data_IF_299905996188
#
_entry.id   IF_299905996188
#
_cell.length_a   1.000
_cell.length_b   1.000
_cell.length_c   1.000
_cell.angle_alpha   90.00
_cell.angle_beta   90.00
_cell.angle_gamma   90.00
#
_symmetry.space_group_name_H-M   'P 1'
#
loop_
_entity.id
_entity.type
_entity.pdbx_description
1 polymer ?
#
# COMPACT_ATOMS: atom_id res chain seq x y z
N UNK A 1 4.18 5.18 -17.36
CA UNK A 1 3.44 4.06 -17.52
C UNK A 1 3.10 3.55 -16.01
N UNK A 2 1.63 3.72 -15.36
CA UNK A 2 1.29 3.71 -14.11
C UNK A 2 2.28 1.98 -13.53
N UNK A 3 2.74 1.96 -12.66
CA UNK A 3 2.92 0.76 -12.07
C UNK A 3 2.03 0.36 -11.38
N UNK A 4 0.81 -0.33 -11.42
CA UNK A 4 0.19 -1.05 -10.46
C UNK A 4 0.52 -2.13 -9.92
N UNK A 5 -0.03 -2.58 -8.81
CA UNK A 5 0.10 -3.52 -8.10
C UNK A 5 -0.64 -4.72 -8.82
N UNK A 6 -0.31 -6.05 -8.64
CA UNK A 6 -0.91 -7.01 -9.50
C UNK A 6 -2.31 -6.99 -8.96
N UNK A 7 -2.51 -7.32 -7.78
CA UNK A 7 -3.88 -7.26 -6.77
C UNK A 7 -5.10 -6.11 -7.76
N UNK A 8 -4.18 -4.86 -7.41
CA UNK A 8 -5.26 -4.01 -8.49
C UNK A 8 -5.61 -3.95 -9.51
N UNK A 9 -4.49 -5.07 -10.42
CA UNK A 9 -4.69 -4.99 -12.24
C UNK A 9 -6.00 -5.92 -12.39
N UNK A 10 -5.58 -7.43 -11.39
CA UNK A 10 -6.90 -8.17 -11.35
C UNK A 10 -8.41 -7.88 -10.96
N UNK A 11 -8.26 -6.68 -9.57
CA UNK A 11 -9.47 -6.07 -9.26
C UNK A 11 -9.99 -5.69 -10.97
N UNK A 12 -9.20 -4.67 -11.36
CA UNK A 12 -9.69 -4.21 -13.04
C UNK A 12 -9.52 -2.56 -13.35
N UNK A 13 -8.26 -2.40 -12.17
CA UNK A 13 -7.92 -0.65 -12.20
C UNK A 13 -6.58 -0.79 -13.13
N UNK A 14 -6.43 0.80 -13.46
CA UNK A 14 -7.12 1.76 -13.44
C UNK A 14 -8.58 2.30 -13.60
N UNK A 15 -9.99 2.02 -13.24
CA UNK A 15 -11.07 2.44 -13.71
C UNK A 15 -11.28 4.23 -14.37
N UNK A 16 -11.78 4.40 -15.37
CA UNK A 16 -12.12 5.83 -16.10
C UNK A 16 -13.76 5.89 -15.06
N UNK A 17 -12.95 7.00 -14.05
CA UNK A 17 -14.43 7.90 -13.04
C UNK A 17 -14.38 8.71 -14.08
N UNK A 18 -15.68 9.40 -14.09
CA UNK A 18 -15.77 11.15 -14.37
C UNK A 18 -15.40 12.13 -13.63
N UNK A 19 -14.68 11.91 -12.41
CA UNK A 19 -14.59 12.73 -11.50
C UNK A 19 -12.80 12.22 -11.25
N UNK A 20 -11.69 13.21 -11.24
CA UNK A 20 -10.66 13.00 -10.62
C UNK A 20 -10.54 13.40 -9.35
N UNK A 21 -11.29 13.37 -8.41
CA UNK A 21 -11.05 13.95 -7.14
C UNK A 21 -11.18 13.19 -5.95
N UNK A 22 -11.00 11.65 -5.95
CA UNK A 22 -10.77 10.63 -4.90
C UNK A 22 -9.45 11.15 -4.12
N UNK A 23 -9.23 11.58 -2.91
CA UNK A 23 -8.00 12.16 -2.10
C UNK A 23 -8.65 10.72 -1.08
N UNK A 24 -7.29 10.18 -0.64
CA UNK A 24 -6.79 9.23 0.31
C UNK A 24 -8.22 10.03 1.36
N UNK A 25 -8.75 9.22 2.48
CA UNK A 25 -9.72 9.09 3.29
C UNK A 25 -8.72 9.22 4.64
N UNK A 26 -8.97 10.19 5.46
CA UNK A 26 -7.83 10.30 6.58
C UNK A 26 -8.00 8.83 7.48
N UNK A 27 -9.14 7.74 7.76
CA UNK A 27 -9.49 7.26 8.27
C UNK A 27 -8.68 5.64 7.73
N UNK A 28 -8.79 5.91 6.00
CA UNK A 28 -7.77 5.26 5.68
C UNK A 28 -6.37 5.09 5.76
N UNK A 29 -5.80 6.40 5.58
CA UNK A 29 -4.27 7.23 6.06
C UNK A 29 -3.45 6.49 7.44
N UNK A 30 -5.03 6.66 8.61
CA UNK A 30 -4.73 5.99 9.79
C UNK A 30 -4.48 4.22 9.89
N UNK A 31 -5.51 3.56 8.99
CA UNK A 31 -5.29 2.37 9.58
C UNK A 31 -3.60 2.09 8.81
N UNK A 32 -3.52 2.90 7.46
CA UNK A 32 -2.45 2.32 6.10
C UNK A 32 -0.96 2.71 7.12
N UNK A 33 -1.05 3.58 7.75
CA UNK A 33 0.09 3.97 8.89
C UNK A 33 0.07 2.94 9.66
N UNK A 34 -0.83 2.98 10.59
CA UNK A 34 -1.21 1.88 11.47
C UNK A 34 -0.35 0.34 10.91
N UNK A 35 -0.88 -0.27 10.09
CA UNK A 35 -0.51 -1.49 9.49
C UNK A 35 0.59 -1.66 9.44
N UNK A 36 1.28 -0.43 8.41
CA UNK A 36 3.15 -0.21 7.94
C UNK A 36 3.43 -0.21 9.54
N UNK A 37 3.04 0.31 10.40
CA UNK A 37 4.10 0.20 11.78
C UNK A 37 4.29 -0.64 12.58
N UNK A 38 3.08 -1.56 12.60
CA UNK A 38 2.67 -3.07 12.86
C UNK A 38 4.09 -4.01 12.08
N UNK A 39 4.05 -3.94 10.75
CA UNK A 39 4.80 -4.60 9.50
C UNK A 39 6.36 -4.25 9.85
N UNK A 40 6.60 -2.98 10.34
CA UNK A 40 7.88 -2.67 10.68
C UNK A 40 8.05 -3.04 11.94
N UNK A 41 7.43 -3.10 13.29
CA UNK A 41 7.62 -3.88 14.48
C UNK A 41 7.79 -5.34 14.46
N UNK A 42 7.32 -6.08 13.47
CA UNK A 42 7.48 -7.56 13.32
C UNK A 42 8.84 -7.55 12.81
N UNK A 43 8.72 -7.00 11.64
CA UNK A 43 10.23 -7.25 10.56
C UNK A 43 11.32 -6.81 11.38
N UNK A 44 11.65 -5.79 12.28
CA UNK A 44 12.61 -5.94 13.66
C UNK A 44 13.06 -6.66 14.36
N UNK A 45 11.50 -6.83 15.02
CA UNK A 45 11.28 -7.75 16.19
C UNK A 45 12.12 -9.20 15.38
N UNK A 46 11.63 -9.69 14.29
CA UNK A 46 11.92 -11.13 14.06
C UNK A 46 13.48 -10.95 13.64
N UNK A 47 13.89 -10.14 12.81
CA UNK A 47 15.56 -10.27 12.80
C UNK A 47 16.46 -9.71 13.72
N UNK A 48 16.10 -8.72 15.13
CA UNK A 48 16.52 -8.80 16.22
C UNK A 48 16.77 -10.25 17.53
N UNK A 49 15.76 -11.46 17.40
CA UNK A 49 15.38 -12.44 17.46
C UNK A 49 16.76 -13.25 16.76
N UNK A 50 16.76 -13.17 15.36
CA UNK A 50 17.71 -13.84 14.50
C UNK A 50 18.91 -13.89 14.61
N UNK A 51 19.55 -12.17 14.84
CA UNK A 51 20.60 -11.77 15.07
C UNK A 51 21.08 -12.43 16.52
N UNK A 52 20.46 -12.56 17.92
CA UNK A 52 20.79 -13.24 18.67
C UNK A 52 20.76 -15.03 18.62
N UNK A 53 20.16 -15.69 17.76
CA UNK A 53 20.35 -16.64 17.39
C UNK A 53 21.41 -17.16 16.49
N UNK A 54 21.89 -16.04 15.78
CA UNK A 54 22.97 -16.60 14.97
C UNK A 54 24.19 -16.41 15.90
N UNK A 55 24.34 -15.24 16.72
CA UNK A 55 25.09 -15.22 17.53
C UNK A 55 25.57 -16.16 18.34
N UNK A 56 24.31 -17.05 18.93
CA UNK A 56 24.81 -18.00 19.78
C UNK A 56 25.39 -19.26 19.35
N UNK A 57 24.50 -19.75 17.68
CA UNK A 57 25.14 -20.95 17.07
C UNK A 57 26.62 -20.41 16.51
N UNK A 58 26.96 -18.98 16.26
CA UNK A 58 28.79 -18.94 16.17
C UNK A 58 29.30 -19.31 17.27
N UNK A 59 28.66 -18.42 18.76
CA UNK A 59 29.30 -18.72 19.55
C UNK A 59 29.93 -20.17 20.02
N UNK A 60 28.53 -21.01 19.76
CA UNK A 60 28.37 -22.53 20.35
C UNK A 60 30.13 -23.17 19.17
N UNK A 61 29.89 -22.52 18.00
CA UNK A 61 30.89 -23.06 17.15
C UNK A 61 32.42 -22.65 16.87
N UNK A 62 32.56 -21.92 17.44
CA UNK A 62 34.24 -20.90 18.28
C UNK A 62 34.57 -21.80 19.39
N UNK A 63 33.80 -22.12 20.41
CA UNK A 63 33.98 -23.30 21.03
C UNK A 63 34.40 -24.55 21.29
N UNK A 64 34.01 -25.09 19.95
CA UNK A 64 34.58 -26.27 19.27
C UNK A 64 35.95 -26.01 18.43
N UNK A 65 36.18 -24.96 18.32
CA UNK A 65 37.39 -24.34 17.76
C UNK A 65 39.03 -23.62 17.90
N UNK A 66 38.81 -23.84 19.62
CA UNK A 66 39.72 -23.92 20.64
C UNK A 66 40.68 -22.02 20.58
N UNK A 67 39.80 -20.73 19.40
CA UNK A 67 40.23 -20.11 19.47
C UNK A 67 39.50 -18.55 20.28
N UNK A 68 39.85 -18.56 21.46
CA UNK A 68 39.03 -17.62 22.47
C UNK A 68 39.61 -16.13 21.65
N UNK A 69 38.62 -15.43 20.92
CA UNK A 69 39.11 -13.77 20.87
C UNK A 69 37.77 -13.30 21.22
N UNK A 70 37.48 -12.09 21.98
CA UNK A 70 36.56 -11.07 22.26
C UNK A 70 36.31 -10.42 20.92
N UNK A 71 34.91 -10.87 20.88
CA UNK A 71 33.94 -10.26 19.92
C UNK A 71 33.01 -9.64 20.87
N UNK A 72 33.43 -8.29 21.35
CA UNK A 72 32.73 -6.49 21.01
C UNK A 72 32.34 -6.65 19.66
N UNK A 73 31.56 -7.72 18.93
CA UNK A 73 30.54 -7.15 17.44
C UNK A 73 30.20 -5.40 18.00
N UNK A 74 29.92 -4.64 16.74
CA UNK A 74 29.33 -3.72 16.61
C UNK A 74 28.06 -3.68 16.84
N UNK A 75 27.61 -3.53 17.67
CA UNK A 75 25.77 -4.07 18.22
C UNK A 75 25.19 -2.80 17.85
N UNK A 76 25.96 -1.37 17.98
CA UNK A 76 25.02 -0.41 16.78
C UNK A 76 24.90 -0.33 15.86
N UNK A 77 25.67 -1.00 14.82
CA UNK A 77 26.06 -0.70 13.76
C UNK A 77 24.98 -2.27 13.72
N UNK A 78 24.93 -3.00 13.96
CA UNK A 78 23.80 -4.04 13.65
C UNK A 78 22.59 -3.78 13.71
N UNK A 79 21.96 -3.16 15.00
CA UNK A 79 20.61 -2.67 15.30
C UNK A 79 20.67 -1.23 14.07
N UNK A 80 21.31 -0.47 13.54
CA UNK A 80 20.86 0.48 12.60
C UNK A 80 20.57 -0.64 10.80
N UNK A 81 20.98 -1.76 10.92
CA UNK A 81 21.24 -2.47 9.50
C UNK A 81 19.82 -2.99 10.09
N UNK A 82 19.14 -3.58 11.19
CA UNK A 82 17.61 -4.37 11.36
C UNK A 82 16.47 -3.12 10.89
N UNK A 83 17.11 -1.82 11.52
CA UNK A 83 16.26 -1.04 11.70
C UNK A 83 16.14 -0.31 9.90
N UNK A 84 17.28 -0.47 9.24
CA UNK A 84 17.49 0.20 8.15
C UNK A 84 16.38 -0.54 6.73
N UNK A 85 16.91 -2.21 7.22
CA UNK A 85 16.26 -3.17 6.35
C UNK A 85 14.76 -2.94 6.78
N UNK A 86 13.94 -3.41 8.12
CA UNK A 86 13.09 -3.03 8.22
C UNK A 86 12.12 -1.35 7.53
N UNK A 87 12.76 -0.68 7.44
CA UNK A 87 12.15 0.72 7.20
C UNK A 87 11.99 0.55 5.77
N UNK A 88 12.97 -0.14 4.78
CA UNK A 88 13.16 -0.67 2.95
C UNK A 88 11.68 -1.40 3.02
N UNK A 89 11.33 -2.61 3.88
CA UNK A 89 10.39 -3.29 4.08
C UNK A 89 8.86 -3.06 3.92
N UNK A 90 8.78 -1.92 4.56
CA UNK A 90 7.70 -0.71 4.85
C UNK A 90 7.60 -0.08 3.78
N UNK A 91 8.63 0.42 3.26
CA UNK A 91 8.68 1.92 2.25
C UNK A 91 8.73 3.09 3.13
N UNK A 92 9.55 2.99 4.10
CA UNK A 92 10.14 4.37 4.67
C UNK A 92 10.14 5.48 4.42
N UNK A 93 10.26 6.71 4.28
CA UNK A 93 10.70 7.64 3.56
C UNK A 93 11.90 7.68 4.33
N UNK A 94 12.21 7.40 5.01
CA UNK A 94 13.60 7.46 6.06
C UNK A 94 14.14 6.07 6.31
N UNK A 95 15.74 5.47 6.12
CA UNK A 95 16.30 4.23 6.48
C UNK A 95 16.07 4.05 7.86
N UNK A 96 16.20 5.21 8.77
CA UNK A 96 17.28 5.54 10.03
C UNK A 96 15.72 5.90 10.83
N UNK A 97 14.85 5.42 10.52
CA UNK A 97 13.40 5.70 11.36
C UNK A 97 12.44 5.72 10.88
N UNK A 98 11.26 5.01 10.85
CA UNK A 98 9.55 5.12 10.30
C UNK A 98 9.13 6.04 10.36
N UNK A 99 8.82 6.75 8.89
CA UNK A 99 8.28 8.27 8.89
C UNK A 99 8.11 7.53 7.42
N UNK A 100 6.08 7.76 7.45
CA UNK A 100 5.34 7.79 6.24
C UNK A 100 4.62 9.21 5.88
N UNK A 101 4.63 9.69 5.54
CA UNK A 101 3.84 11.16 4.65
C UNK A 101 3.55 11.14 3.47
N UNK A 102 2.17 11.41 3.39
CA UNK A 102 1.45 11.48 1.85
C UNK A 102 1.96 13.04 1.33
N UNK A 103 2.37 13.25 -0.28
CA UNK A 103 2.42 14.77 -0.38
C UNK A 103 1.48 14.55 -1.67
N UNK A 104 0.34 15.57 -1.42
CA UNK A 104 -1.02 15.61 -1.85
C UNK A 104 -0.60 16.34 -3.42
N UNK A 105 0.35 16.56 -3.76
CA UNK A 105 0.58 17.34 -4.50
C UNK A 105 1.66 16.48 -5.75
N UNK A 106 1.44 15.47 -4.66
CA UNK A 106 2.65 14.51 -6.05
C UNK A 106 1.67 13.62 -7.19
N UNK A 107 0.54 14.09 -7.47
CA UNK A 107 -0.13 13.45 -8.71
C UNK A 107 -0.89 15.06 -9.07
N UNK A 108 -1.15 16.45 -8.62
CA UNK A 108 -1.29 17.11 -9.28
C UNK A 108 -0.80 18.12 -10.39
N UNK A 109 -1.82 18.21 -11.65
CA UNK A 109 -1.33 18.50 -12.98
C UNK A 109 -0.61 19.96 -12.61
N UNK A 110 -0.57 20.58 -12.00
CA UNK A 110 -0.08 21.96 -11.83
C UNK A 110 1.10 22.45 -11.44
N UNK A 111 1.27 21.26 -10.70
CA UNK A 111 2.87 21.57 -10.00
C UNK A 111 3.56 21.10 -10.75
N UNK A 112 4.99 21.47 -10.28
CA UNK A 112 6.14 21.00 -10.94
C UNK A 112 7.17 20.95 -10.17
N UNK A 113 8.02 20.02 -9.60
CA UNK A 113 8.94 19.78 -8.89
C UNK A 113 10.10 19.53 -9.35
N UNK A 114 11.42 20.48 -8.91
CA UNK A 114 12.83 20.39 -9.28
C UNK A 114 13.34 19.05 -9.33
N UNK A 115 14.00 18.53 -10.35
CA UNK A 115 14.77 17.25 -10.21
C UNK A 115 15.56 16.81 -9.56
N UNK A 116 16.13 17.62 -8.51
CA UNK A 116 16.68 17.53 -7.11
C UNK A 116 15.49 16.60 -6.49
N UNK A 117 13.99 16.71 -6.37
CA UNK A 117 13.05 15.82 -5.79
C UNK A 117 12.50 14.71 -6.32
N UNK A 118 12.88 15.07 -7.68
CA UNK A 118 12.69 13.01 -8.23
C UNK A 118 12.68 11.74 -7.52
N UNK A 119 13.81 11.50 -6.81
CA UNK A 119 13.93 11.05 -5.68
C UNK A 119 12.46 10.63 -4.52
N UNK A 120 12.02 11.70 -3.80
CA UNK A 120 11.48 11.97 -2.45
C UNK A 120 9.86 11.36 -3.57
N UNK A 121 10.10 12.25 -4.71
CA UNK A 121 8.78 12.04 -4.99
C UNK A 121 8.42 10.74 -5.38
N UNK A 122 9.42 9.98 -6.31
CA UNK A 122 9.00 8.56 -6.47
C UNK A 122 8.91 8.01 -5.18
N UNK A 123 9.49 7.71 -4.04
CA UNK A 123 9.06 7.55 -2.92
C UNK A 123 7.28 7.44 -2.58
N UNK A 124 7.00 8.84 -2.42
CA UNK A 124 5.93 9.44 -1.96
C UNK A 124 4.86 8.93 -3.03
N UNK A 125 5.47 9.20 -4.44
CA UNK A 125 4.28 8.02 -5.05
C UNK A 125 4.00 7.07 -5.26
N UNK A 126 5.00 5.98 -4.36
CA UNK A 126 5.05 4.69 -4.51
C UNK A 126 4.08 4.13 -3.16
N UNK A 127 4.16 5.13 -1.93
CA UNK A 127 3.17 5.24 -0.67
C UNK A 127 1.56 5.24 -1.01
N UNK A 128 1.34 6.02 -2.00
CA UNK A 128 -0.11 6.00 -2.56
C UNK A 128 -0.39 4.91 -3.15
N UNK A 129 0.60 4.64 -4.25
CA UNK A 129 0.15 3.15 -4.79
C UNK A 129 -0.15 1.78 -4.05
N UNK A 130 0.86 1.92 -2.90
CA UNK A 130 0.76 0.92 -1.57
C UNK A 130 -0.15 1.28 -0.70
N UNK A 131 -0.70 2.32 -0.74
CA UNK A 131 -2.16 2.70 0.20
C UNK A 131 -3.66 2.30 -1.02
N UNK A 132 -3.28 3.05 -2.11
CA UNK A 132 -4.45 2.42 -3.48
C UNK A 132 -4.56 0.16 -2.92
N UNK A 133 -3.24 0.17 -2.75
CA UNK A 133 -3.19 -1.49 -2.83
C UNK A 133 -3.71 -1.78 -1.49
N UNK A 134 -3.58 -1.41 -0.66
CA UNK A 134 -4.35 -1.90 0.50
C UNK A 134 -5.03 -1.52 0.99
N UNK A 135 -6.50 -0.40 0.37
CA UNK A 135 -7.55 -0.44 -0.01
C UNK A 135 -8.69 -1.96 -0.38
N UNK A 136 -7.77 -2.23 -1.46
CA UNK A 136 -8.09 -3.36 -1.94
C UNK A 136 -7.91 -4.68 -1.37
N UNK A 137 -6.50 -5.15 -0.53
CA UNK A 137 -5.92 -6.18 -0.43
C UNK A 137 -6.19 -6.00 1.20
N UNK A 138 -6.81 -5.34 2.13
CA UNK A 138 -7.09 -5.23 3.25
C UNK A 138 -8.26 -4.83 3.92
N UNK A 139 -8.60 -3.19 3.35
CA UNK A 139 -9.56 -2.32 3.95
C UNK A 139 -11.42 -3.32 3.30
N UNK A 140 -11.31 -3.60 1.81
CA UNK A 140 -12.58 -4.57 1.30
C UNK A 140 -12.71 -5.47 2.09
N UNK A 141 -11.55 -6.34 2.10
CA UNK A 141 -11.87 -7.40 2.96
C UNK A 141 -12.42 -7.87 4.02
N UNK A 142 -11.48 -6.74 4.96
CA UNK A 142 -11.83 -6.73 6.49
C UNK A 142 -13.56 -6.04 6.22
N UNK A 143 -13.93 -5.33 6.01
CA UNK A 143 -15.04 -4.65 5.81
C UNK A 143 -16.01 -5.64 5.11
N UNK A 144 -15.84 -6.39 4.19
CA UNK A 144 -16.89 -7.80 3.92
C UNK A 144 -17.08 -8.55 4.83
N UNK A 145 -16.14 -8.83 6.34
CA UNK A 145 -16.02 -9.98 6.88
C UNK A 145 -16.88 -9.31 8.26
N UNK A 146 -16.45 -7.84 8.22
CA UNK A 146 -17.30 -7.09 9.26
C UNK A 146 -19.10 -7.32 9.16
N UNK A 147 -19.47 -6.81 7.58
CA UNK A 147 -20.54 -6.87 7.30
C UNK A 147 -21.41 -8.21 7.13
N UNK A 148 -20.52 -9.29 7.08
CA UNK A 148 -21.08 -10.56 6.82
C UNK A 148 -21.19 -11.75 7.96
N UNK A 149 -20.20 -10.87 9.36
CA UNK A 149 -20.20 -11.68 10.86
C UNK A 149 -21.52 -11.36 11.44
N UNK A 150 -22.14 -12.51 11.66
CA UNK A 150 -23.57 -13.11 12.73
C UNK A 150 -23.28 -12.59 13.75
N UNK A 151 -22.40 -12.41 14.47
CA UNK A 151 -21.61 -12.12 16.22
C UNK A 151 -21.95 -10.10 16.24
N UNK A 152 -21.53 -9.60 15.18
CA UNK A 152 -21.34 -7.78 15.11
C UNK A 152 -21.88 -7.31 14.87
N UNK A 153 -23.09 -7.98 13.46
CA UNK A 153 -24.24 -7.01 12.51
C UNK A 153 -25.24 -6.36 13.09
N UNK A 154 -25.11 -4.93 13.58
CA UNK A 154 -26.87 -4.64 12.76
C UNK A 154 -26.07 -4.18 11.20
N UNK A 155 -26.61 -4.56 10.45
CA UNK A 155 -26.35 -4.63 9.14
C UNK A 155 -26.90 -3.11 8.77
N UNK A 156 -26.39 -2.74 8.43
CA UNK A 156 -26.66 -1.18 7.96
C UNK A 156 -27.86 -1.27 7.01
N UNK A 157 -28.91 -0.59 7.52
CA UNK A 157 -30.55 -0.80 7.96
C UNK A 157 -30.80 0.54 6.40
N UNK A 158 -29.84 1.33 6.05
CA UNK A 158 -30.07 2.09 4.91
C UNK A 158 -28.55 2.73 4.27
N UNK A 159 -28.99 2.93 3.28
CA UNK A 159 -27.64 3.56 2.42
C UNK A 159 -26.75 4.49 2.85
N UNK A 160 -27.34 5.62 4.20
CA UNK A 160 -26.43 6.60 4.99
C UNK A 160 -25.97 5.42 6.00
N UNK A 161 -26.21 4.89 6.75
CA UNK A 161 -25.67 3.64 7.46
C UNK A 161 -24.11 2.87 6.70
N UNK A 162 -24.41 2.17 5.51
CA UNK A 162 -24.01 1.70 4.72
C UNK A 162 -23.03 2.65 4.60
N UNK A 163 -22.68 3.93 4.07
CA UNK A 163 -22.07 4.99 3.68
C UNK A 163 -21.01 5.28 4.99
N UNK A 164 -21.31 5.39 6.05
CA UNK A 164 -20.25 5.59 7.29
C UNK A 164 -19.53 4.62 7.30
N UNK A 165 -20.55 3.64 7.45
CA UNK A 165 -19.23 2.14 7.62
C UNK A 165 -18.32 2.10 6.51
N UNK A 166 -18.38 2.10 5.30
CA UNK A 166 -17.29 2.34 4.17
C UNK A 166 -16.41 3.35 4.34
N UNK A 167 -16.97 4.53 5.16
CA UNK A 167 -15.75 5.46 5.38
C UNK A 167 -14.99 5.35 6.75
N UNK A 168 -15.71 4.61 7.86
CA UNK A 168 -15.35 4.55 8.72
C UNK A 168 -14.24 3.55 8.49
N UNK A 169 -14.19 2.99 7.46
CA UNK A 169 -12.82 2.03 7.21
C UNK A 169 -11.93 2.72 6.23
N UNK A 170 -12.39 3.58 5.62
CA UNK A 170 -11.62 4.55 4.66
C UNK A 170 -11.75 4.15 3.74
N UNK A 171 -12.96 3.80 2.94
CA UNK A 171 -12.97 3.30 1.55
C UNK A 171 -14.50 4.07 1.12
N UNK A 172 -13.69 4.74 -0.04
CA UNK A 172 -14.51 5.66 -0.72
C UNK A 172 -16.12 5.06 -1.35
N UNK A 173 -17.00 5.76 -1.27
CA UNK A 173 -17.82 4.94 -2.21
C UNK A 173 -18.08 4.53 -3.50
N UNK A 174 -16.91 4.39 -3.97
CA UNK A 174 -16.86 4.12 -5.06
C UNK A 174 -16.58 2.79 -5.87
N UNK A 175 -15.82 2.07 -4.02
CA UNK A 175 -15.39 0.98 -4.15
C UNK A 175 -16.96 -0.35 -3.89
N UNK A 176 -17.96 0.51 -3.73
CA UNK A 176 -19.04 -0.09 -3.14
C UNK A 176 -19.20 -1.46 -4.18
N UNK A 177 -18.96 -1.02 -5.41
CA UNK A 177 -18.74 -2.28 -6.41
C UNK A 177 -18.35 -3.17 -6.44
N UNK A 178 -17.19 -3.08 -5.81
CA UNK A 178 -16.10 -4.16 -5.18
C UNK A 178 -16.35 -5.51 -4.09
N UNK A 179 -16.97 -4.15 -3.31
CA UNK A 179 -17.66 -4.72 -1.77
C UNK A 179 -18.65 -5.71 -2.18
N UNK A 180 -19.74 -5.28 -3.12
CA UNK A 180 -20.67 -6.35 -3.42
C UNK A 180 -20.63 -7.73 -3.83
N UNK A 181 -19.18 -7.25 -4.76
CA UNK A 181 -18.81 -8.26 -5.63
C UNK A 181 -17.94 -9.74 -4.85
N UNK A 182 -17.56 -9.24 -3.93
CA UNK A 182 -16.63 -9.67 -2.68
C UNK A 182 -17.62 -10.50 -1.83
N UNK A 183 -18.63 -9.29 -1.23
CA UNK A 183 -20.23 -10.26 -0.67
C UNK A 183 -20.91 -11.84 -1.70
N UNK A 184 -20.48 -12.05 -3.01
CA UNK A 184 -21.15 -12.61 -3.55
C UNK A 184 -22.53 -11.97 -4.05
N UNK A 185 -23.00 -10.47 -3.99
CA UNK A 185 -24.86 -9.80 -4.18
C UNK A 185 -24.42 -9.45 -5.63
N UNK A 186 -23.19 -9.71 -6.63
CA UNK A 186 -23.40 -9.33 -7.79
C UNK A 186 -22.78 -10.60 -8.78
N UNK A 187 -23.37 -11.46 -9.17
CA UNK A 187 -22.74 -12.49 -10.21
C UNK A 187 -21.50 -11.60 -11.18
N UNK A 188 -21.04 -12.02 -12.05
CA UNK A 188 -20.23 -11.49 -12.91
C UNK A 188 -20.84 -10.51 -14.45
N UNK A 189 -21.40 -9.57 -14.42
CA UNK A 189 -21.56 -8.92 -14.75
C UNK A 189 -20.23 -8.21 -15.58
N UNK A 190 -19.63 -8.43 -16.61
CA UNK A 190 -19.03 -8.11 -17.23
C UNK A 190 -19.34 -6.73 -17.87
N UNK A 191 -19.21 -5.67 -17.26
CA UNK A 191 -19.42 -4.32 -17.83
C UNK A 191 -18.72 -4.12 -18.88
N UNK A 192 -18.77 -4.86 -20.12
CA UNK A 192 -18.38 -4.55 -21.18
C UNK A 192 -18.41 -2.88 -21.36
N UNK A 193 -16.82 -2.51 -21.29
CA UNK A 193 -16.88 -1.19 -21.98
C UNK A 193 -16.35 -1.85 -23.57
N UNK A 194 -17.68 -1.64 -24.16
CA UNK A 194 -17.64 -2.03 -25.14
C UNK A 194 -16.60 -0.93 -25.78
N UNK A 195 -15.51 -1.11 -26.49
CA UNK A 195 -14.37 -0.43 -27.18
C UNK A 195 -14.99 -0.75 -28.67
N UNK A 196 -16.11 0.08 -29.50
CA UNK A 196 -16.31 0.13 -30.60
C UNK A 196 -15.04 0.45 -31.27
N UNK A 197 -13.67 -0.66 -32.03
CA UNK A 197 -12.77 0.04 -32.46
C UNK A 197 -13.04 -0.19 -34.10
N UNK A 198 -13.47 1.09 -34.27
CA UNK A 198 -13.59 1.52 -35.97
C UNK A 198 -11.93 1.75 -35.90
N UNK A 199 -11.20 0.80 -37.06
CA UNK A 199 -10.24 0.76 -37.90
C UNK A 199 -11.13 1.71 -38.89
N UNK A 200 -10.14 3.23 -39.06
CA UNK A 200 -10.26 3.87 -40.50
C UNK A 200 -8.63 4.33 -40.53
N UNK A 201 -8.00 4.05 -40.95
CA UNK A 201 -6.37 4.54 -41.28
C UNK A 201 -6.06 5.80 -41.96
N UNK A 202 -4.63 6.31 -41.32
CA UNK A 202 -4.36 7.36 -42.86
C UNK A 202 -4.13 8.76 -42.15
N UNK A 203 -2.73 8.82 -42.13
CA UNK A 203 -2.35 10.22 -42.47
C UNK A 203 -2.17 11.08 -41.45
N UNK A 204 -0.65 11.37 -40.82
CA UNK A 204 0.36 13.10 -40.90
C UNK A 204 -0.57 14.02 -40.31
N UNK A 205 0.14 14.65 -39.40
CA UNK A 205 0.69 15.89 -39.52
C UNK A 205 0.22 16.74 -37.75
N UNK A 206 0.98 17.10 -36.95
CA UNK A 206 0.93 18.51 -36.35
C UNK A 206 0.10 18.62 -35.32
N UNK A 207 1.02 18.93 -34.07
CA UNK A 207 0.78 18.96 -32.86
C UNK A 207 -0.46 20.34 -32.45
N UNK A 208 -1.46 20.00 -31.16
CA UNK A 208 -1.33 20.90 -30.31
C UNK A 208 -1.25 20.70 -29.04
N UNK A 209 -0.86 21.17 -28.15
CA UNK A 209 -1.27 21.33 -26.60
C UNK A 209 -2.71 20.76 -26.07
N UNK A 210 -3.41 20.79 -24.60
CA UNK A 210 -4.30 21.20 -23.69
C UNK A 210 -4.55 19.64 -23.33
N UNK A 211 -4.40 19.01 -22.36
CA UNK A 211 -5.47 18.88 -21.30
C UNK A 211 -4.98 17.55 -20.02
#
# INVERSE_FOLDING_TARGET
MWELAPACIQAGFPRPHPHRLCSLRPELVEAFVENRYLRFMQSAAVKFVQQKVDSKMAADSKMAAGKGAEVEEDVEGVNLRIVKEACQEVHSLSDSKFQIQFNLDAYSPGVRFPPSDFPALRAQRRLFRDAAQFVITHQIPALVSDLTCPSSASLPLDGASLLLLLHQRGVNARYLGDVLKQMGMVGGTDLGVGGTGDKVGGTSGRGHAAY
#
